data_IF_037221319831
#
_entry.id   IF_037221319831
#
_cell.length_a   1.000
_cell.length_b   1.000
_cell.length_c   1.000
_cell.angle_alpha   90.00
_cell.angle_beta   90.00
_cell.angle_gamma   90.00
#
_symmetry.space_group_name_H-M   'P 1'
#
loop_
_entity.id
_entity.type
_entity.pdbx_description
1 polymer ?
#
# COMPACT_ATOMS: atom_id res chain seq x y z
N UNK A 1 0.12 0.21 -1.31
CA UNK A 1 1.72 1.06 -0.68
C UNK A 1 1.98 1.21 -1.60
N UNK A 2 2.22 2.50 -1.53
CA UNK A 2 2.55 3.96 -2.91
C UNK A 2 3.52 3.24 -3.56
N UNK A 3 3.74 3.01 -4.50
CA UNK A 3 4.72 2.59 -5.80
C UNK A 3 5.45 3.75 -5.96
N UNK A 4 4.97 5.07 -6.04
CA UNK A 4 5.68 6.64 -6.53
C UNK A 4 6.64 6.50 -6.02
N UNK A 5 6.61 6.68 -4.29
CA UNK A 5 7.20 7.42 -3.47
C UNK A 5 8.63 6.62 -3.44
N UNK A 6 8.72 5.24 -3.23
CA UNK A 6 9.50 4.36 -3.65
C UNK A 6 10.48 4.42 -4.63
N UNK A 7 9.39 4.52 -5.89
CA UNK A 7 10.46 4.34 -7.42
C UNK A 7 10.90 6.04 -6.92
N UNK A 8 10.81 6.90 -7.33
CA UNK A 8 11.43 8.18 -6.81
C UNK A 8 12.41 8.03 -5.91
N UNK A 9 12.42 7.59 -4.93
CA UNK A 9 13.46 7.48 -3.82
C UNK A 9 14.47 6.53 -4.23
N UNK A 10 14.08 5.57 -5.20
CA UNK A 10 15.33 4.67 -6.03
C UNK A 10 15.62 5.83 -7.54
N UNK A 11 15.28 6.46 -7.59
CA UNK A 11 15.82 7.25 -8.76
C UNK A 11 16.72 8.57 -8.41
N UNK A 12 16.78 8.91 -6.51
CA UNK A 12 17.95 9.69 -6.11
C UNK A 12 19.41 9.32 -5.86
N UNK A 13 20.02 9.03 -7.05
CA UNK A 13 21.48 8.94 -6.72
C UNK A 13 22.57 9.93 -5.47
N UNK A 14 22.29 10.82 -5.45
CA UNK A 14 23.13 11.57 -4.32
C UNK A 14 23.07 11.57 -2.94
N UNK A 15 21.71 10.60 -2.95
CA UNK A 15 21.67 9.68 -1.71
C UNK A 15 22.00 8.19 -1.48
N UNK A 16 23.62 8.14 -0.95
CA UNK A 16 24.48 6.97 -0.88
C UNK A 16 24.17 6.03 0.46
N UNK A 17 24.36 4.63 0.06
CA UNK A 17 24.77 3.62 1.23
C UNK A 17 23.12 3.75 1.94
N UNK A 18 23.34 3.20 3.63
CA UNK A 18 22.48 4.04 4.79
C UNK A 18 21.75 4.39 4.58
N UNK A 19 21.96 5.20 3.92
CA UNK A 19 21.11 6.53 3.94
C UNK A 19 20.20 6.66 2.52
N UNK A 20 20.46 5.86 1.67
CA UNK A 20 19.72 5.69 0.68
C UNK A 20 18.37 4.87 1.07
N UNK A 21 18.88 3.81 1.54
CA UNK A 21 17.80 2.60 2.59
C UNK A 21 16.81 3.50 3.28
N UNK A 22 17.47 4.25 4.55
CA UNK A 22 16.64 4.71 5.08
C UNK A 22 15.14 5.84 4.22
N UNK A 23 15.88 6.77 3.60
CA UNK A 23 14.80 7.19 2.61
C UNK A 23 14.07 6.57 1.54
N UNK A 24 14.17 5.39 0.63
CA UNK A 24 13.32 3.73 0.34
C UNK A 24 12.31 3.76 1.66
N UNK A 25 12.79 3.59 2.34
CA UNK A 25 12.58 2.93 3.68
C UNK A 25 11.06 3.60 4.25
N UNK A 26 11.87 5.12 4.21
CA UNK A 26 10.40 6.13 4.74
C UNK A 26 9.32 6.24 3.37
N UNK A 27 9.67 6.45 2.42
CA UNK A 27 8.84 6.42 1.40
C UNK A 27 7.77 4.98 1.08
N UNK A 28 8.25 3.40 1.20
CA UNK A 28 7.31 3.04 0.92
C UNK A 28 6.89 2.59 2.26
N UNK A 29 6.88 3.41 3.85
CA UNK A 29 6.67 3.35 4.76
C UNK A 29 5.00 4.54 4.89
N UNK A 30 5.71 5.75 3.75
CA UNK A 30 4.71 6.36 3.64
C UNK A 30 2.72 6.26 3.66
N UNK A 31 2.23 7.00 4.41
CA UNK A 31 1.00 6.50 4.15
C UNK A 31 0.08 6.80 3.04
N UNK A 32 0.41 8.44 2.45
CA UNK A 32 0.26 8.91 1.35
C UNK A 32 0.77 8.22 0.04
N UNK A 33 0.31 8.58 -1.13
CA UNK A 33 0.93 8.16 -2.35
C UNK A 33 1.74 9.57 -2.91
N UNK A 34 2.41 10.34 -2.13
CA UNK A 34 2.80 11.85 -2.18
C UNK A 34 3.97 11.82 -1.23
N UNK A 35 3.89 10.40 -0.67
CA UNK A 35 5.05 10.46 0.48
C UNK A 35 5.33 10.94 1.77
N UNK A 36 4.11 11.67 2.34
CA UNK A 36 3.36 11.70 3.28
C UNK A 36 3.22 10.94 4.49
N UNK A 37 3.40 11.27 5.89
CA UNK A 37 2.82 10.47 6.78
C UNK A 37 3.26 9.29 6.73
N UNK A 38 5.21 9.59 7.44
CA UNK A 38 5.70 7.78 7.65
C UNK A 38 6.21 8.10 9.26
N UNK A 39 5.81 7.53 10.02
CA UNK A 39 6.10 7.08 11.56
C UNK A 39 6.76 5.82 12.20
N UNK A 40 7.56 5.42 11.27
CA UNK A 40 8.15 4.25 11.88
C UNK A 40 8.95 4.47 13.28
N UNK A 41 9.51 4.04 14.08
CA UNK A 41 10.15 4.20 15.01
C UNK A 41 11.52 4.01 14.81
N UNK A 42 12.67 4.24 15.69
CA UNK A 42 13.94 4.18 14.58
C UNK A 42 14.80 2.95 15.16
N UNK A 43 14.06 2.68 16.31
CA UNK A 43 14.57 0.68 16.52
C UNK A 43 13.58 0.29 15.14
N UNK A 44 12.62 0.23 14.77
CA UNK A 44 12.12 -0.11 13.86
C UNK A 44 12.87 -0.16 12.38
N UNK A 45 13.49 1.53 11.91
CA UNK A 45 14.37 1.51 11.10
C UNK A 45 15.70 0.98 10.84
N UNK A 46 16.14 0.74 11.83
CA UNK A 46 17.37 0.17 12.16
C UNK A 46 17.26 -0.96 11.74
N UNK A 47 16.44 -1.82 12.01
CA UNK A 47 15.79 -3.21 12.18
C UNK A 47 15.79 -3.50 10.48
N UNK A 48 15.03 -2.99 10.12
CA UNK A 48 14.98 -2.92 8.43
C UNK A 48 15.94 -2.25 7.55
N UNK A 49 16.77 -1.73 7.94
CA UNK A 49 17.60 -0.75 7.02
C UNK A 49 19.53 -1.59 6.94
N UNK A 50 19.24 -2.85 8.48
CA UNK A 50 20.50 -3.23 8.48
C UNK A 50 21.39 -2.64 8.96
N UNK A 51 21.01 -1.35 10.25
CA UNK A 51 22.12 -0.41 10.73
C UNK A 51 21.99 -0.13 12.12
N UNK A 52 22.28 0.21 13.01
CA UNK A 52 22.43 0.92 14.13
C UNK A 52 21.43 2.36 14.56
N UNK A 53 20.63 2.30 15.64
CA UNK A 53 19.95 3.50 15.87
C UNK A 53 21.02 4.75 15.96
N UNK A 54 21.69 4.75 15.75
CA UNK A 54 22.93 5.84 15.87
C UNK A 54 23.14 5.87 14.39
N UNK A 55 23.28 5.28 13.01
CA UNK A 55 22.88 5.19 12.04
C UNK A 55 21.98 5.63 11.49
N UNK A 56 20.86 5.44 11.62
CA UNK A 56 19.66 6.08 11.28
C UNK A 56 19.48 7.37 11.83
N UNK A 57 19.77 7.84 13.04
CA UNK A 57 19.32 9.26 13.56
C UNK A 57 20.36 9.82 12.65
N UNK A 58 21.40 9.65 12.26
CA UNK A 58 22.12 10.25 11.40
C UNK A 58 21.59 10.66 9.33
N UNK A 59 21.16 9.15 9.28
CA UNK A 59 20.39 9.64 8.11
C UNK A 59 19.26 10.15 7.80
N UNK A 60 18.72 10.53 9.25
CA UNK A 60 17.39 11.08 8.88
C UNK A 60 17.94 12.70 9.00
N UNK A 61 18.95 12.40 9.71
CA UNK A 61 19.30 13.92 9.75
C UNK A 61 20.18 14.52 8.23
N UNK A 62 20.29 13.63 7.57
CA UNK A 62 21.15 14.00 6.72
C UNK A 62 19.90 14.46 5.26
N UNK A 63 19.44 13.17 5.47
CA UNK A 63 18.32 13.71 5.04
C UNK A 63 17.11 14.55 4.81
N UNK A 64 16.85 15.23 5.77
CA UNK A 64 16.17 16.99 6.43
C UNK A 64 17.38 17.45 5.97
N UNK A 65 18.46 17.63 6.26
CA UNK A 65 19.43 18.85 5.56
C UNK A 65 19.73 18.94 4.16
N UNK A 66 19.52 17.27 3.74
CA UNK A 66 19.26 17.63 1.86
C UNK A 66 18.27 18.05 1.37
N UNK A 67 16.50 18.00 1.96
CA UNK A 67 15.74 18.60 1.92
C UNK A 67 14.22 17.01 1.19
N UNK A 68 14.90 16.22 1.62
CA UNK A 68 14.19 14.77 1.14
C UNK A 68 13.30 14.36 2.03
N UNK A 69 13.77 14.87 3.42
CA UNK A 69 12.62 14.51 4.25
C UNK A 69 12.24 16.05 5.17
N UNK A 70 10.71 15.98 5.39
CA UNK A 70 10.68 16.86 6.31
C UNK A 70 9.58 16.03 7.65
N UNK A 71 9.87 17.49 8.63
CA UNK A 71 8.84 16.38 10.06
C UNK A 71 7.69 16.44 9.41
N UNK A 72 6.76 15.48 9.61
CA UNK A 72 5.24 15.96 8.92
C UNK A 72 4.40 15.65 10.16
N UNK A 73 3.12 16.10 9.88
CA UNK A 73 2.07 15.75 10.62
C UNK A 73 2.06 14.93 11.91
N UNK A 74 2.83 15.25 13.12
CA UNK A 74 2.63 14.71 14.26
C UNK A 74 1.42 13.69 14.85
N UNK A 75 -0.24 14.34 14.70
CA UNK A 75 -0.98 13.77 15.03
C UNK A 75 -1.01 12.67 14.61
N UNK A 76 -0.60 12.25 13.05
CA UNK A 76 -0.69 11.38 12.70
C UNK A 76 0.07 9.64 13.67
N UNK A 77 0.55 10.15 14.38
CA UNK A 77 1.54 9.23 15.62
C UNK A 77 0.83 9.05 16.93
N UNK A 78 -0.27 9.79 17.15
CA UNK A 78 -1.11 9.76 18.00
C UNK A 78 -2.10 8.71 18.56
N UNK A 79 -2.29 7.74 17.65
CA UNK A 79 -3.40 7.09 18.01
C UNK A 79 -2.35 5.58 17.52
N UNK A 80 -2.72 4.70 18.73
CA UNK A 80 -2.03 3.35 18.19
C UNK A 80 -2.74 2.60 16.87
N UNK A 81 -2.00 2.21 16.50
CA UNK A 81 -2.61 1.77 14.70
C UNK A 81 -3.63 0.28 14.55
N UNK A 82 -2.95 -0.42 15.52
CA UNK A 82 -3.72 -2.02 15.71
C UNK A 82 -5.04 -1.31 17.48
N UNK A 83 -4.47 -0.83 18.29
CA UNK A 83 -5.24 -0.79 20.02
C UNK A 83 -6.68 0.33 19.60
N UNK A 84 -6.01 1.51 18.47
CA UNK A 84 -6.74 2.66 17.93
C UNK A 84 -6.97 3.77 19.48
N UNK A 85 -5.89 3.33 20.98
CA UNK A 85 -5.87 4.16 22.18
C UNK A 85 -4.95 5.46 21.56
N UNK A 86 -4.73 6.56 21.94
CA UNK A 86 -4.25 7.47 22.26
C UNK A 86 -2.82 7.07 23.06
N UNK A 87 -1.48 7.94 22.27
CA UNK A 87 -0.28 7.43 22.19
C UNK A 87 0.25 8.69 23.45
N UNK A 88 0.73 8.90 24.46
CA UNK A 88 1.28 9.85 25.05
C UNK A 88 2.15 10.66 24.24
N UNK A 89 2.25 11.85 24.36
CA UNK A 89 3.03 12.71 23.66
C UNK A 89 4.62 12.28 23.36
N UNK A 90 5.37 11.84 24.84
CA UNK A 90 6.87 11.84 24.61
C UNK A 90 7.31 10.03 23.92
N UNK A 91 6.29 9.18 23.78
CA UNK A 91 6.22 7.90 23.14
C UNK A 91 5.92 7.69 21.67
N UNK A 92 5.78 8.99 20.93
CA UNK A 92 5.03 9.12 20.01
C UNK A 92 6.59 8.96 19.06
N UNK A 93 6.10 8.38 17.58
CA UNK A 93 7.59 8.08 16.97
C UNK A 93 7.25 9.40 15.96
N UNK A 94 8.11 10.04 16.09
CA UNK A 94 8.55 11.50 14.68
C UNK A 94 7.41 11.32 13.18
N UNK A 95 7.07 12.00 12.65
CA UNK A 95 6.28 11.97 11.44
C UNK A 95 6.98 12.45 10.53
N UNK A 96 7.07 11.75 9.35
CA UNK A 96 8.17 12.04 8.33
C UNK A 96 7.28 12.27 7.02
N UNK A 97 7.80 13.09 6.26
CA UNK A 97 7.23 13.43 4.56
C UNK A 97 8.29 13.40 3.88
N UNK A 98 7.75 12.73 2.88
CA UNK A 98 9.25 12.47 1.63
C UNK A 98 9.08 13.66 0.91
N UNK A 99 9.90 14.89 0.42
CA UNK A 99 9.18 15.47 -0.13
C UNK A 99 10.01 15.19 -1.61
N UNK A 100 8.94 14.94 -2.93
CA UNK A 100 8.94 14.35 -3.92
C UNK A 100 9.46 15.47 -4.99
N UNK A 101 8.83 16.88 -4.72
CA UNK A 101 9.03 17.50 -5.81
C UNK A 101 10.06 18.67 -5.12
N UNK A 102 10.90 19.18 -6.32
CA UNK A 102 11.76 20.49 -6.50
C UNK A 102 12.02 21.43 -5.53
N UNK A 103 11.74 21.69 -4.21
CA UNK A 103 11.61 22.77 -2.91
C UNK A 103 13.00 22.50 -2.56
N UNK A 104 14.33 22.07 -3.56
CA UNK A 104 15.55 22.29 -2.73
C UNK A 104 15.89 23.71 -2.84
N UNK A 105 15.89 24.16 -1.62
CA UNK A 105 16.67 25.92 -1.39
C UNK A 105 18.25 25.35 -2.50
N UNK A 106 18.51 26.14 -3.33
CA UNK A 106 19.69 26.02 -4.05
C UNK A 106 20.61 25.87 -3.11
N UNK A 107 21.70 24.59 -2.71
CA UNK A 107 22.45 25.11 -2.22
C UNK A 107 23.66 25.28 -2.97
N UNK A 108 23.97 26.09 -2.71
CA UNK A 108 25.41 27.18 -3.65
C UNK A 108 26.92 26.11 -3.09
N UNK A 109 27.05 25.31 -2.80
CA UNK A 109 28.52 24.85 -2.88
C UNK A 109 29.78 25.23 -4.29
N UNK A 110 29.93 26.64 -3.22
CA UNK A 110 30.87 27.22 -2.64
C UNK A 110 31.95 25.85 -2.38
N UNK A 111 32.81 25.42 -3.06
CA UNK A 111 33.00 24.11 -3.08
C UNK A 111 34.50 24.49 -2.52
N UNK A 112 34.81 25.01 -1.55
CA UNK A 112 36.72 25.21 -0.63
C UNK A 112 37.71 24.34 -1.27
N UNK A 113 38.21 24.31 -2.54
CA UNK A 113 39.52 23.26 -2.62
C UNK A 113 40.25 23.01 -0.64
N UNK A 114 40.38 21.89 -0.88
CA UNK A 114 41.53 21.38 0.36
C UNK A 114 42.74 21.83 -0.25
N UNK A 115 43.63 22.70 -0.07
CA UNK A 115 44.72 22.92 -0.39
C UNK A 115 45.71 22.20 0.55
N UNK A 116 46.35 20.67 0.44
CA UNK A 116 47.71 20.45 0.80
C UNK A 116 48.73 21.20 -0.28
N UNK A 117 49.88 21.18 0.34
CA UNK A 117 51.41 21.74 0.29
C UNK A 117 51.28 23.20 0.11
N UNK A 118 52.40 23.99 1.03
CA UNK A 118 53.10 24.79 0.76
C UNK A 118 53.78 25.31 1.90
N UNK A 119 55.25 24.40 2.34
CA UNK A 119 55.77 24.98 3.38
C UNK A 119 56.49 26.04 3.38
N UNK A 120 57.11 27.07 4.25
CA UNK A 120 57.80 27.67 4.19
C UNK A 120 57.71 29.03 5.39
N UNK A 121 58.56 29.05 6.39
CA UNK A 121 59.07 30.14 7.01
C UNK A 121 58.50 30.95 8.27
N UNK A 122 59.12 31.26 9.11
CA UNK A 122 58.94 32.49 9.99
C UNK A 122 58.48 32.38 11.54
N UNK A 123 59.71 32.14 12.36
CA UNK A 123 60.15 32.49 14.23
C UNK A 123 59.18 33.42 14.68
N UNK A 124 59.12 33.05 16.10
CA UNK A 124 58.83 33.78 17.32
C UNK A 124 57.98 33.19 18.23
N UNK A 125 59.08 32.61 19.40
CA UNK A 125 58.36 32.50 20.80
C UNK A 125 59.11 33.58 21.61
N UNK A 126 58.84 33.54 22.94
CA UNK A 126 58.67 32.77 24.01
C UNK A 126 57.80 32.37 25.41
N UNK A 127 57.67 31.11 26.08
CA UNK A 127 57.12 30.62 26.78
C UNK A 127 57.76 31.20 28.27
N UNK A 128 57.63 30.98 29.57
CA UNK A 128 58.11 30.17 30.28
C UNK A 128 57.20 29.38 31.32
N UNK A 129 57.40 27.92 31.17
CA UNK A 129 58.33 27.38 32.42
C UNK A 129 57.05 26.93 33.48
N UNK A 130 56.93 25.50 33.62
CA UNK A 130 57.28 24.70 35.03
C UNK A 130 56.86 23.58 35.00
N UNK A 131 56.88 22.09 35.23
CA UNK A 131 58.04 21.28 35.60
C UNK A 131 57.70 19.68 35.30
N UNK A 132 59.13 19.23 35.32
CA UNK A 132 59.42 18.11 34.71
C UNK A 132 59.11 16.87 35.58
N UNK A 133 59.13 15.85 35.40
CA UNK A 133 59.71 14.69 35.96
C UNK A 133 59.35 13.12 35.46
N UNK A 134 60.60 12.75 34.00
CA UNK A 134 60.68 11.84 33.83
C UNK A 134 61.62 11.22 34.88
N UNK A 135 62.33 9.87 35.20
CA UNK A 135 62.05 8.80 33.98
C UNK A 135 62.29 7.18 34.51
N UNK A 136 62.33 6.04 33.06
CA UNK A 136 63.26 5.18 32.82
C UNK A 136 62.39 3.81 33.25
N UNK A 137 62.29 2.63 32.01
CA UNK A 137 62.42 1.63 32.43
C UNK A 137 62.12 0.52 31.49
N UNK A 138 62.22 -0.03 30.50
CA UNK A 138 62.21 -1.60 29.91
C UNK A 138 60.81 -1.55 29.22
N UNK A 139 60.57 -2.11 27.90
CA UNK A 139 60.27 -3.16 27.28
C UNK A 139 61.50 -4.26 27.58
N UNK A 140 59.87 -5.49 27.47
CA UNK A 140 60.05 -5.95 26.24
C UNK A 140 58.57 -6.92 26.17
N UNK A 141 58.63 -7.02 24.62
CA UNK A 141 57.47 -7.93 24.34
C UNK A 141 58.02 -9.81 24.56
N UNK A 142 57.13 -10.55 23.93
CA UNK A 142 56.05 -10.79 23.75
C UNK A 142 54.94 -11.94 24.86
N UNK A 143 54.04 -12.04 24.61
CA UNK A 143 53.93 -13.70 24.81
C UNK A 143 51.72 -13.62 24.68
N UNK A 144 51.74 -14.72 24.00
CA UNK A 144 50.11 -15.10 23.36
C UNK A 144 49.10 -15.52 24.59
N UNK A 145 48.38 -14.74 24.88
CA UNK A 145 47.12 -15.94 25.42
C UNK A 145 45.52 -15.16 24.64
N UNK A 146 45.13 -16.84 24.29
CA UNK A 146 43.38 -16.75 23.94
C UNK A 146 42.55 -15.60 24.39
N UNK A 147 41.63 -15.10 24.00
CA UNK A 147 40.51 -15.03 24.91
C UNK A 147 39.21 -15.80 25.07
N UNK A 148 39.78 -16.35 26.52
CA UNK A 148 39.05 -17.56 27.21
C UNK A 148 37.41 -16.66 27.46
N UNK A 149 36.13 -16.96 26.95
CA UNK A 149 34.75 -16.73 27.49
C UNK A 149 34.43 -17.48 28.52
N UNK A 150 33.58 -17.01 29.57
CA UNK A 150 32.80 -17.53 30.46
C UNK A 150 32.49 -16.42 31.62
N UNK A 151 31.36 -15.75 31.45
CA UNK A 151 29.92 -16.08 32.46
C UNK A 151 29.46 -15.21 32.69
N UNK A 152 27.99 -14.78 33.47
CA UNK A 152 27.05 -16.39 33.59
C UNK A 152 25.52 -15.62 32.96
N UNK A 153 24.91 -16.69 32.68
CA UNK A 153 23.38 -16.72 32.32
C UNK A 153 22.45 -16.86 33.76
N UNK A 154 21.16 -16.35 33.41
CA UNK A 154 20.18 -16.25 34.35
C UNK A 154 18.95 -15.39 33.54
N UNK A 155 17.93 -15.78 33.08
CA UNK A 155 16.58 -16.81 32.63
C UNK A 155 15.82 -16.52 31.75
N UNK A 156 15.03 -17.35 31.44
CA UNK A 156 13.89 -18.03 29.98
C UNK A 156 12.83 -16.67 30.29
N UNK A 157 12.94 -15.73 29.44
CA UNK A 157 11.09 -15.24 29.30
C UNK A 157 11.40 -15.55 27.49
N UNK A 158 10.91 -16.79 27.41
CA UNK A 158 9.83 -16.93 25.75
C UNK A 158 9.26 -16.10 25.58
N UNK A 159 9.50 -15.29 24.72
CA UNK A 159 8.52 -13.86 23.53
C UNK A 159 8.28 -15.35 22.33
N UNK A 160 7.18 -15.24 22.35
CA UNK A 160 6.24 -15.49 21.44
C UNK A 160 6.39 -14.60 19.86
N UNK A 161 7.91 -14.67 19.11
CA UNK A 161 7.74 -14.37 17.89
C UNK A 161 9.17 -14.82 17.57
N UNK A 162 8.78 -16.45 17.07
CA UNK A 162 9.35 -16.81 15.87
C UNK A 162 8.69 -16.68 14.70
N UNK A 163 8.37 -16.24 13.85
CA UNK A 163 8.31 -16.00 12.48
C UNK A 163 9.19 -16.71 11.34
N UNK A 164 9.32 -17.98 11.23
CA UNK A 164 10.31 -18.58 10.45
C UNK A 164 10.29 -17.39 8.90
N UNK A 165 11.03 -16.45 8.27
CA UNK A 165 11.19 -15.88 7.18
C UNK A 165 12.11 -16.76 6.58
N UNK A 166 10.94 -17.89 5.79
CA UNK A 166 11.97 -18.33 4.64
C UNK A 166 12.40 -17.30 3.13
N UNK A 167 13.31 -16.81 3.77
CA UNK A 167 14.51 -15.90 2.31
C UNK A 167 14.26 -17.27 1.35
N UNK A 168 13.93 -17.61 0.69
CA UNK A 168 14.45 -17.89 -0.71
C UNK A 168 14.75 -16.67 -1.80
N UNK A 169 15.73 -17.31 -2.44
CA UNK A 169 16.41 -15.96 -3.50
C UNK A 169 15.49 -15.81 -4.90
N UNK A 170 14.88 -15.02 -5.38
CA UNK A 170 14.62 -14.75 -6.84
C UNK A 170 15.79 -14.42 -7.56
N UNK A 171 15.82 -14.95 -8.62
CA UNK A 171 17.18 -14.92 -9.70
C UNK A 171 16.42 -13.83 -10.44
N UNK A 172 17.27 -13.16 -11.14
CA UNK A 172 16.51 -12.14 -11.95
C UNK A 172 16.55 -12.52 -13.86
N UNK A 173 15.20 -11.61 -13.85
CA UNK A 173 15.23 -11.85 -15.43
C UNK A 173 15.43 -10.52 -15.88
N UNK A 174 16.47 -10.80 -16.94
CA UNK A 174 17.07 -10.02 -18.04
C UNK A 174 16.50 -9.56 -18.90
N UNK A 175 16.13 -8.12 -19.38
CA UNK A 175 15.24 -8.23 -20.81
C UNK A 175 16.81 -7.92 -21.86
N UNK A 176 15.93 -8.84 -22.84
CA UNK A 176 16.27 -8.75 -24.14
C UNK A 176 15.73 -7.60 -24.88
N UNK A 177 17.00 -7.42 -26.26
CA UNK A 177 16.41 -5.59 -26.84
C UNK A 177 15.16 -5.80 -27.55
N UNK A 178 14.28 -5.39 -28.00
CA UNK A 178 13.51 -4.88 -29.08
C UNK A 178 14.10 -4.52 -30.04
N UNK A 179 14.85 -4.46 -31.28
CA UNK A 179 14.70 -3.92 -32.50
C UNK A 179 14.52 -4.80 -33.72
N UNK A 180 12.68 -3.97 -34.15
CA UNK A 180 12.46 -4.50 -35.03
C UNK A 180 11.70 -3.19 -35.49
N UNK A 181 12.36 -2.33 -36.74
CA UNK A 181 11.54 -1.59 -37.24
C UNK A 181 10.37 -2.38 -38.28
N UNK A 182 8.93 -1.03 -38.48
CA UNK A 182 8.29 -0.96 -39.55
C UNK A 182 7.73 0.04 -39.29
N UNK A 183 7.95 0.90 -40.59
CA UNK A 183 6.93 1.84 -41.47
C UNK A 183 5.57 2.93 -40.86
N UNK A 184 5.98 3.73 -41.27
CA UNK A 184 5.06 4.80 -40.85
C UNK A 184 3.70 4.59 -42.00
N UNK A 185 2.78 5.19 -40.97
CA UNK A 185 1.87 5.48 -42.12
C UNK A 185 1.13 6.27 -41.34
N UNK A 186 0.61 7.20 -42.06
CA UNK A 186 0.02 8.51 -40.83
C UNK A 186 -1.81 8.17 -40.97
N UNK A 187 -2.58 8.28 -40.21
CA UNK A 187 -3.78 8.35 -40.03
C UNK A 187 -4.54 9.57 -40.55
N UNK A 188 -5.32 9.38 -41.32
CA UNK A 188 -6.33 10.83 -41.75
C UNK A 188 -6.91 11.26 -40.52
N UNK A 189 -7.13 12.34 -40.42
CA UNK A 189 -8.19 12.95 -39.15
C UNK A 189 -9.49 12.86 -39.05
N UNK A 190 -9.73 11.73 -38.34
CA UNK A 190 -11.25 11.63 -37.79
C UNK A 190 -11.98 13.15 -36.97
N UNK A 191 -12.65 13.48 -36.94
CA UNK A 191 -13.50 14.79 -36.19
C UNK A 191 -13.27 14.21 -34.61
N UNK A 192 -12.56 15.33 -33.58
CA UNK A 192 -12.36 14.50 -32.30
C UNK A 192 -13.56 14.70 -31.74
N UNK A 193 -14.00 13.55 -31.07
CA UNK A 193 -15.11 13.01 -30.07
C UNK A 193 -15.20 14.15 -29.16
N UNK A 194 -16.12 14.90 -28.82
CA UNK A 194 -16.32 15.83 -27.71
C UNK A 194 -16.09 15.52 -26.51
N UNK A 195 -15.62 16.05 -25.48
CA UNK A 195 -15.10 15.36 -24.02
C UNK A 195 -16.74 15.50 -23.46
N UNK A 196 -17.40 13.94 -23.54
CA UNK A 196 -18.71 14.17 -22.83
C UNK A 196 -18.22 14.53 -21.13
N UNK A 197 -18.90 15.62 -20.71
CA UNK A 197 -18.69 15.82 -19.15
C UNK A 197 -18.62 15.27 -18.13
N UNK A 198 -17.28 15.07 -17.65
CA UNK A 198 -17.11 14.16 -16.59
C UNK A 198 -17.70 14.46 -15.20
N UNK A 199 -19.15 13.48 -15.03
CA UNK A 199 -19.64 13.66 -14.18
C UNK A 199 -19.20 13.97 -12.43
N UNK A 200 -18.83 14.66 -11.57
CA UNK A 200 -18.11 15.19 -10.80
C UNK A 200 -19.17 14.44 -9.40
N UNK A 201 -18.82 13.19 -9.56
CA UNK A 201 -19.62 12.80 -8.58
C UNK A 201 -19.18 12.94 -6.71
N UNK A 202 -17.96 13.99 -6.79
CA UNK A 202 -17.67 14.16 -5.40
C UNK A 202 -18.65 15.12 -4.92
N UNK A 203 -19.81 15.60 -5.94
CA UNK A 203 -20.68 16.91 -5.41
C UNK A 203 -21.95 15.84 -4.81
N UNK A 204 -21.65 14.25 -4.65
CA UNK A 204 -22.65 13.88 -3.99
C UNK A 204 -22.66 13.99 -2.43
N UNK A 205 -21.76 14.06 -2.17
CA UNK A 205 -20.70 14.44 -0.89
C UNK A 205 -21.62 15.31 -0.40
N UNK A 206 -21.48 15.14 1.25
CA UNK A 206 -22.24 16.13 1.77
C UNK A 206 -20.99 17.84 1.85
N UNK A 207 -21.04 19.10 1.76
CA UNK A 207 -20.33 20.26 0.95
C UNK A 207 -19.43 20.26 2.69
N UNK A 208 -18.53 20.85 1.89
CA UNK A 208 -17.77 21.49 3.04
C UNK A 208 -17.97 22.05 4.28
N UNK A 209 -17.91 21.91 5.88
CA UNK A 209 -18.49 22.45 6.71
C UNK A 209 -20.01 21.74 7.36
N UNK A 210 -20.45 20.75 6.34
CA UNK A 210 -21.48 19.94 6.78
C UNK A 210 -21.23 18.62 7.37
N UNK A 211 -21.55 18.05 8.70
CA UNK A 211 -21.01 16.98 9.58
C UNK A 211 -22.47 16.05 9.49
N UNK A 212 -23.21 16.29 8.33
CA UNK A 212 -24.81 15.37 8.44
C UNK A 212 -23.82 13.99 7.26
N UNK A 213 -24.12 12.94 7.99
CA UNK A 213 -23.77 11.96 6.72
C UNK A 213 -25.23 11.54 6.16
N UNK A 214 -26.04 12.08 6.45
CA UNK A 214 -27.20 11.77 5.77
C UNK A 214 -27.57 12.98 5.04
N UNK A 215 -27.21 14.02 4.72
CA UNK A 215 -27.57 15.16 3.86
C UNK A 215 -27.51 14.25 2.40
N UNK A 216 -28.92 15.29 1.78
CA UNK A 216 -28.76 14.82 0.34
C UNK A 216 -29.22 16.44 -0.20
N UNK A 217 -28.26 16.80 -1.23
CA UNK A 217 -28.87 18.18 -2.42
C UNK A 217 -30.38 17.96 -2.22
N UNK A 218 -30.65 19.43 -2.24
CA UNK A 218 -31.75 19.72 -2.56
C UNK A 218 -32.10 19.99 -4.27
N UNK A 219 -33.23 19.30 -4.55
CA UNK A 219 -33.92 19.31 -5.77
C UNK A 219 -33.71 20.67 -6.78
N UNK A 220 -33.01 20.38 -7.83
CA UNK A 220 -32.72 21.56 -8.77
C UNK A 220 -31.66 22.58 -8.22
N UNK A 221 -30.78 22.02 -7.12
CA UNK A 221 -29.32 22.59 -7.14
C UNK A 221 -28.24 22.10 -7.80
N UNK A 222 -28.49 20.86 -7.80
CA UNK A 222 -27.28 19.83 -8.58
C UNK A 222 -27.77 18.86 -9.67
N UNK A 223 -27.08 18.33 -10.70
CA UNK A 223 -27.88 17.14 -11.81
C UNK A 223 -28.25 16.04 -11.08
N UNK A 224 -29.53 15.77 -11.69
CA UNK A 224 -30.26 14.93 -11.32
C UNK A 224 -29.22 13.54 -10.93
N UNK A 225 -28.61 12.88 -11.72
CA UNK A 225 -27.71 11.70 -11.72
C UNK A 225 -26.86 12.11 -10.53
N UNK A 226 -26.30 13.39 -9.55
CA UNK A 226 -25.63 13.32 -8.68
C UNK A 226 -26.79 13.72 -7.15
N UNK A 227 -27.70 14.30 -7.59
CA UNK A 227 -28.78 14.31 -6.63
C UNK A 227 -29.33 12.75 -6.28
N UNK A 228 -29.97 12.13 -7.08
CA UNK A 228 -30.15 10.17 -7.18
C UNK A 228 -29.18 9.55 -6.54
N UNK A 229 -27.63 10.34 -6.70
CA UNK A 229 -26.51 9.23 -5.95
C UNK A 229 -26.47 9.54 -4.82
N UNK A 230 -27.03 10.96 -4.05
CA UNK A 230 -26.54 11.28 -2.24
C UNK A 230 -27.79 10.72 -2.24
N UNK A 231 -28.82 10.21 -2.48
CA UNK A 231 -29.79 9.58 -2.28
C UNK A 231 -29.48 7.98 -1.93
N UNK A 232 -28.85 7.81 -3.19
CA UNK A 232 -28.76 5.81 -3.12
C UNK A 232 -27.56 5.97 -1.35
N UNK A 233 -26.23 6.65 -1.58
CA UNK A 233 -25.59 6.39 -0.58
C UNK A 233 -26.26 6.66 0.65
N UNK A 234 -27.26 7.58 0.68
CA UNK A 234 -27.94 7.46 2.61
C UNK A 234 -28.80 6.15 2.40
N UNK A 235 -30.01 6.01 1.43
CA UNK A 235 -30.49 4.95 1.52
C UNK A 235 -29.87 3.53 2.00
N UNK A 236 -28.67 3.34 1.57
CA UNK A 236 -27.40 2.25 1.83
C UNK A 236 -27.27 2.51 3.34
N UNK A 237 -27.02 3.08 3.36
CA UNK A 237 -26.64 3.69 5.45
C UNK A 237 -27.97 3.15 6.07
N UNK A 238 -28.87 3.70 5.95
CA UNK A 238 -30.56 3.67 6.28
C UNK A 238 -30.47 2.22 6.60
N UNK A 239 -30.32 1.72 5.22
CA UNK A 239 -30.80 -0.07 5.37
C UNK A 239 -30.19 -0.69 5.92
N UNK A 240 -28.25 0.19 6.19
CA UNK A 240 -27.95 -1.01 7.22
C UNK A 240 -28.23 -0.58 8.62
N UNK A 241 -28.61 0.29 8.68
CA UNK A 241 -29.20 0.38 10.11
C UNK A 241 -30.25 -0.05 10.31
N UNK A 242 -31.49 0.13 9.92
CA UNK A 242 -32.60 -1.09 9.88
C UNK A 242 -32.51 -2.29 10.05
N UNK A 243 -31.12 -3.21 9.60
CA UNK A 243 -31.22 -4.70 9.81
C UNK A 243 -30.18 -4.51 11.21
N UNK A 244 -29.51 -3.45 11.12
CA UNK A 244 -29.28 -3.96 12.49
C UNK A 244 -29.76 -3.72 13.94
N UNK A 245 -30.86 -2.75 13.74
CA UNK A 245 -31.71 -2.46 14.97
C UNK A 245 -32.37 -3.83 15.10
N UNK A 246 -32.95 -4.02 13.77
CA UNK A 246 -33.98 -5.47 13.99
C UNK A 246 -33.39 -6.78 14.37
N UNK A 247 -31.89 -6.85 14.74
CA UNK A 247 -30.98 -7.72 15.22
C UNK A 247 -30.71 -7.69 16.95
N UNK A 248 -30.20 -6.25 17.28
CA UNK A 248 -30.41 -5.66 18.44
C UNK A 248 -30.21 -4.59 18.89
N UNK A 249 -31.35 -3.64 19.47
CA UNK A 249 -31.24 -2.12 19.98
C UNK A 249 -29.82 -1.69 19.93
N UNK A 250 -28.62 -2.56 20.61
CA UNK A 250 -27.00 -1.58 20.87
C UNK A 250 -26.61 -0.91 19.55
N UNK A 251 -26.82 -1.96 18.27
CA UNK A 251 -26.63 -1.14 16.94
C UNK A 251 -27.40 0.19 16.34
N UNK A 252 -28.15 0.71 17.56
CA UNK A 252 -28.35 2.33 16.95
C UNK A 252 -27.73 3.62 16.78
N UNK A 253 -26.61 2.67 15.96
CA UNK A 253 -25.95 4.35 16.33
C UNK A 253 -25.78 4.54 14.86
N UNK A 254 -25.75 6.35 14.81
CA UNK A 254 -25.84 7.00 13.87
C UNK A 254 -24.93 6.96 12.90
N UNK A 255 -24.80 6.44 11.41
CA UNK A 255 -23.94 6.95 10.18
C UNK A 255 -22.71 7.89 10.39
N UNK A 256 -22.11 7.40 10.71
CA UNK A 256 -20.60 8.93 10.33
C UNK A 256 -20.20 9.24 8.76
N UNK A 257 -19.50 10.74 8.90
CA UNK A 257 -18.90 10.89 7.59
C UNK A 257 -17.74 9.78 6.90
N UNK A 258 -17.05 8.89 7.81
CA UNK A 258 -16.93 7.84 7.06
C UNK A 258 -17.33 6.97 6.55
N UNK A 259 -18.47 6.39 7.13
CA UNK A 259 -19.36 5.87 6.83
C UNK A 259 -19.94 5.69 5.37
N UNK A 260 -20.28 7.14 5.46
CA UNK A 260 -20.68 8.19 3.92
C UNK A 260 -19.64 8.16 3.21
N UNK A 261 -18.15 8.31 3.26
CA UNK A 261 -17.57 8.42 2.05
C UNK A 261 -17.16 6.88 1.75
N UNK A 262 -17.17 6.07 2.45
CA UNK A 262 -16.80 4.50 1.93
C UNK A 262 -17.83 3.93 1.12
N UNK A 263 -19.36 4.48 1.44
CA UNK A 263 -20.67 4.22 0.63
C UNK A 263 -20.60 4.71 -0.59
N UNK A 264 -20.30 5.84 -1.00
CA UNK A 264 -19.70 6.96 -1.99
C UNK A 264 -18.90 5.69 -2.70
N UNK A 265 -17.62 5.75 -2.24
CA UNK A 265 -16.37 5.06 -3.00
C UNK A 265 -17.06 3.69 -3.60
N UNK A 266 -18.00 3.36 -2.52
CA UNK A 266 -18.07 1.62 -2.84
C UNK A 266 -19.12 1.70 -4.63
N UNK A 267 -20.29 2.89 -4.45
CA UNK A 267 -21.05 2.84 -5.65
C UNK A 267 -20.10 3.35 -6.78
N UNK A 268 -19.17 3.61 -6.52
CA UNK A 268 -18.20 4.17 -8.33
C UNK A 268 -18.37 3.37 -8.43
N UNK A 269 -18.04 2.46 -8.25
CA UNK A 269 -17.64 1.04 -8.69
C UNK A 269 -18.60 0.11 -9.07
N UNK A 270 -19.94 0.38 -8.26
CA UNK A 270 -20.69 -0.66 -8.53
C UNK A 270 -22.40 -0.39 -8.34
N UNK A 271 -22.78 -0.87 -9.21
CA UNK A 271 -24.44 -0.23 -9.40
C UNK A 271 -25.23 -0.47 -7.83
N UNK A 272 -26.26 0.37 -7.92
CA UNK A 272 -27.00 0.58 -6.20
C UNK A 272 -28.02 -0.71 -6.17
N UNK A 273 -28.30 -1.50 -7.44
CA UNK A 273 -28.87 -2.39 -7.16
C UNK A 273 -28.15 -3.55 -6.98
N UNK A 274 -27.07 -3.91 -7.40
CA UNK A 274 -26.02 -4.91 -6.97
C UNK A 274 -25.37 -5.10 -5.50
N UNK A 275 -25.57 -4.04 -4.62
CA UNK A 275 -25.05 -3.42 -3.19
C UNK A 275 -26.48 -3.90 -2.38
N UNK A 276 -27.82 -3.16 -3.03
CA UNK A 276 -28.86 -3.89 -2.06
C UNK A 276 -28.99 -5.03 -2.44
N UNK A 277 -28.95 -5.48 -3.18
CA UNK A 277 -28.98 -7.65 -3.34
C UNK A 277 -27.73 -8.23 -2.12
N UNK A 278 -26.23 -7.72 -2.92
CA UNK A 278 -26.18 -8.42 -1.42
C UNK A 278 -25.73 -8.48 -0.59
N UNK A 279 -26.65 -6.90 0.38
CA UNK A 279 -26.74 -6.53 1.12
C UNK A 279 -27.93 -6.85 2.12
N UNK A 280 -29.30 -7.41 1.30
CA UNK A 280 -30.08 -8.67 1.51
C UNK A 280 -29.98 -9.94 1.90
N UNK A 281 -29.00 -9.92 0.75
CA UNK A 281 -28.31 -11.39 1.37
C UNK A 281 -27.43 -11.59 2.35
N UNK A 282 -26.78 -11.11 3.02
CA UNK A 282 -25.76 -10.87 4.02
C UNK A 282 -26.66 -10.92 5.60
N UNK A 283 -27.21 -9.63 4.98
CA UNK A 283 -27.73 -9.71 6.85
C UNK A 283 -29.10 -10.90 7.28
N UNK A 284 -29.36 -11.71 6.17
CA UNK A 284 -29.51 -13.05 6.58
C UNK A 284 -28.39 -14.04 6.94
N UNK A 285 -27.46 -13.84 6.97
CA UNK A 285 -26.52 -14.81 7.67
C UNK A 285 -25.61 -14.25 8.41
N UNK A 286 -25.84 -15.24 9.46
CA UNK A 286 -25.35 -15.50 11.31
C UNK A 286 -23.57 -14.91 11.12
N UNK A 287 -23.00 -15.54 10.09
CA UNK A 287 -21.53 -14.93 9.86
C UNK A 287 -21.31 -13.60 9.97
N UNK A 288 -21.72 -13.05 8.92
CA UNK A 288 -22.09 -11.61 8.56
C UNK A 288 -22.42 -10.46 9.11
N UNK A 289 -23.53 -11.10 9.92
CA UNK A 289 -24.08 -9.64 11.02
C UNK A 289 -23.16 -8.76 11.85
N UNK A 290 -22.64 -9.82 12.53
CA UNK A 290 -21.55 -8.68 13.17
C UNK A 290 -20.04 -8.23 12.52
N UNK A 291 -20.00 -8.25 11.46
CA UNK A 291 -18.81 -7.69 10.53
C UNK A 291 -19.60 -6.67 9.88
N UNK A 292 -20.74 -6.49 10.08
CA UNK A 292 -21.41 -5.34 9.24
C UNK A 292 -22.37 -3.92 9.83
N UNK A 293 -21.71 -3.60 11.33
CA UNK A 293 -22.29 -2.96 11.89
C UNK A 293 -22.50 -1.77 11.81
N UNK A 294 -21.65 -1.03 10.20
CA UNK A 294 -21.50 0.05 9.69
C UNK A 294 -20.91 0.15 8.75
N UNK A 295 -21.92 1.31 7.66
CA UNK A 295 -21.54 1.45 6.35
C UNK A 295 -19.62 1.25 5.79
N UNK A 296 -19.11 2.06 6.64
CA UNK A 296 -17.34 1.63 6.08
C UNK A 296 -16.91 -0.32 6.60
N UNK A 297 -17.75 -0.51 7.60
CA UNK A 297 -18.00 -2.15 7.69
C UNK A 297 -18.00 -2.96 6.07
N UNK A 298 -19.60 -2.35 6.19
CA UNK A 298 -20.20 -2.87 4.77
C UNK A 298 -18.96 -3.11 3.68
N UNK A 299 -18.40 -1.84 3.41
CA UNK A 299 -18.02 -1.28 2.43
C UNK A 299 -16.45 -2.04 2.20
N UNK A 300 -15.93 -2.08 3.19
CA UNK A 300 -14.74 -2.74 3.49
C UNK A 300 -14.82 -4.49 3.41
N UNK A 301 -15.92 -4.78 3.53
CA UNK A 301 -16.15 -6.48 2.96
C UNK A 301 -16.66 -6.95 2.17
N UNK A 302 -16.96 -5.57 1.41
CA UNK A 302 -18.39 -6.23 -0.09
C UNK A 302 -17.91 -6.98 -0.81
N UNK A 303 -16.64 -6.68 -1.22
CA UNK A 303 -15.79 -7.58 -2.64
C UNK A 303 -15.79 -9.25 -1.74
N UNK A 304 -15.69 -9.26 -0.65
CA UNK A 304 -15.91 -10.86 -0.38
C UNK A 304 -17.54 -11.33 0.26
N UNK A 305 -18.03 -10.28 0.17
CA UNK A 305 -19.36 -10.49 0.63
C UNK A 305 -20.49 -11.12 -0.46
N UNK A 306 -19.73 -10.23 -2.03
CA UNK A 306 -20.55 -10.03 -3.02
C UNK A 306 -19.82 -11.32 -3.65
N UNK A 307 -19.11 -12.40 -3.23
CA UNK A 307 -18.06 -13.26 -3.65
C UNK A 307 -18.62 -14.89 -2.92
N UNK A 308 -18.57 -14.58 -1.87
CA UNK A 308 -19.56 -15.56 -1.12
C UNK A 308 -21.07 -15.58 -0.75
N UNK A 309 -21.54 -15.07 -1.89
CA UNK A 309 -23.54 -14.76 -2.34
C UNK A 309 -22.66 -15.45 -3.65
N UNK A 310 -22.42 -14.82 -4.29
CA UNK A 310 -22.00 -15.86 -5.26
C UNK A 310 -21.98 -17.41 -5.72
N UNK A 311 -21.12 -17.71 -4.72
CA UNK A 311 -20.70 -18.68 -4.15
C UNK A 311 -21.48 -20.15 -3.74
N UNK A 312 -22.20 -19.15 -2.93
CA UNK A 312 -23.26 -20.00 -1.65
C UNK A 312 -24.07 -18.93 -1.92
N UNK A 313 -25.43 -19.23 -2.39
CA UNK A 313 -26.75 -18.14 -2.96
C UNK A 313 -27.63 -18.28 -1.68
N UNK A 314 -27.46 -19.05 -0.76
CA UNK A 314 -28.15 -19.79 0.05
C UNK A 314 -27.50 -18.98 1.52
N UNK A 315 -28.18 -18.00 1.85
CA UNK A 315 -28.03 -16.84 2.84
C UNK A 315 -28.27 -17.93 4.28
N UNK A 316 -28.48 -18.45 4.44
CA UNK A 316 -28.69 -19.46 5.72
C UNK A 316 -28.39 -20.25 5.73
N UNK A 317 -27.35 -21.15 4.96
CA UNK A 317 -26.87 -22.18 4.56
C UNK A 317 -25.77 -22.53 5.94
N UNK A 318 -25.35 -23.32 6.88
CA UNK A 318 -24.59 -23.37 7.61
C UNK A 318 -23.26 -23.57 6.98
N UNK A 319 -22.38 -22.45 7.12
CA UNK A 319 -21.26 -22.68 6.77
C UNK A 319 -20.52 -23.51 8.24
N UNK A 320 -19.92 -24.41 7.99
CA UNK A 320 -19.15 -25.01 9.44
C UNK A 320 -18.53 -23.85 10.07
N UNK A 321 -18.74 -23.42 11.57
CA UNK A 321 -18.14 -22.90 12.34
C UNK A 321 -16.57 -22.36 12.41
N UNK A 322 -16.14 -24.07 11.52
CA UNK A 322 -14.49 -23.41 12.10
C UNK A 322 -13.73 -23.45 11.05
N UNK A 323 -14.62 -24.24 9.11
CA UNK A 323 -14.10 -23.11 8.26
C UNK A 323 -13.33 -21.89 8.07
N UNK A 324 -12.09 -21.83 8.95
CA UNK A 324 -11.07 -20.41 8.68
C UNK A 324 -11.08 -19.57 7.45
N UNK A 325 -11.94 -18.23 7.61
CA UNK A 325 -12.03 -17.66 6.42
C UNK A 325 -10.58 -17.45 5.87
N UNK A 326 -10.22 -17.39 4.62
CA UNK A 326 -8.41 -17.13 4.01
C UNK A 326 -8.32 -15.84 5.18
N UNK A 327 -7.21 -15.49 6.11
CA UNK A 327 -7.09 -14.68 6.06
C UNK A 327 -6.23 -13.65 4.95
N UNK A 328 -6.34 -13.14 3.93
CA UNK A 328 -5.58 -12.88 3.36
C UNK A 328 -5.20 -11.48 3.51
N UNK A 329 -4.23 -11.59 3.66
CA UNK A 329 -3.32 -10.49 4.02
C UNK A 329 -2.62 -9.15 3.65
N UNK A 330 -2.68 -9.35 1.87
CA UNK A 330 -3.19 -8.31 1.28
C UNK A 330 -4.10 -8.48 0.09
N UNK A 331 -5.53 -8.36 -0.21
CA UNK A 331 -6.38 -8.42 -0.58
C UNK A 331 -6.08 -7.91 -2.07
N UNK A 332 -5.12 -7.29 -2.34
CA UNK A 332 -4.88 -6.63 -3.71
C UNK A 332 -3.52 -7.44 -4.16
N UNK A 333 -3.11 -8.37 -3.54
CA UNK A 333 -2.06 -9.30 -4.29
C UNK A 333 -2.95 -10.19 -5.61
N UNK A 334 -2.27 -10.11 -6.33
CA UNK A 334 -2.31 -11.56 -7.25
C UNK A 334 -2.30 -12.30 -7.11
N UNK A 335 -2.34 -13.81 -7.04
CA UNK A 335 -2.00 -14.70 -6.85
C UNK A 335 -1.89 -15.61 -8.51
N UNK A 336 -0.50 -16.25 -8.67
CA UNK A 336 -0.79 -17.30 -9.28
C UNK A 336 -1.53 -18.37 -9.66
N UNK A 337 -2.52 -18.84 -10.45
CA UNK A 337 -3.17 -19.62 -10.82
C UNK A 337 -3.03 -20.57 -11.94
N UNK A 338 -3.17 -21.40 -11.92
CA UNK A 338 -2.84 -22.45 -13.16
C UNK A 338 -4.01 -23.19 -13.93
N UNK A 339 -4.71 -23.47 -14.79
CA UNK A 339 -5.39 -23.91 -15.57
C UNK A 339 -5.42 -25.50 -16.77
N UNK A 340 -6.06 -25.30 -17.34
CA UNK A 340 -5.50 -26.84 -18.29
C UNK A 340 -4.96 -26.06 -19.22
N UNK A 341 -5.29 -24.94 -19.76
CA UNK A 341 -4.76 -23.99 -20.73
C UNK A 341 -4.08 -22.72 -20.15
N UNK A 342 -3.55 -22.40 -19.63
CA UNK A 342 -2.53 -21.17 -19.23
C UNK A 342 -2.03 -21.60 -17.45
N UNK A 343 -0.74 -21.31 -17.59
CA UNK A 343 -0.11 -21.60 -16.11
C UNK A 343 0.60 -20.44 -15.74
N UNK A 344 0.59 -20.25 -14.17
CA UNK A 344 0.74 -18.93 -13.51
C UNK A 344 0.11 -17.78 -13.82
N UNK A 345 -1.42 -18.07 -14.05
CA UNK A 345 -2.51 -16.55 -14.60
C UNK A 345 -2.38 -15.74 -13.22
N UNK A 346 -1.94 -14.73 -13.27
CA UNK A 346 -2.01 -13.55 -11.89
C UNK A 346 -3.31 -13.51 -11.78
N UNK A 347 -4.37 -13.38 -10.97
CA UNK A 347 -5.81 -13.96 -10.48
C UNK A 347 -5.70 -13.30 -8.74
N UNK A 348 -6.35 -11.77 -8.94
CA UNK A 348 -6.55 -10.90 -8.17
C UNK A 348 -7.77 -11.67 -7.19
N UNK A 349 -7.89 -11.53 -6.23
CA UNK A 349 -9.01 -12.77 -4.99
C UNK A 349 -8.64 -14.38 -4.71
N UNK A 350 -7.60 -14.82 -5.70
CA UNK A 350 -7.90 -15.85 -5.94
C UNK A 350 -7.51 -16.97 -4.18
N UNK A 351 -6.91 -16.19 -3.55
CA UNK A 351 -7.03 -16.82 -2.38
C UNK A 351 -8.45 -16.44 -0.97
N UNK A 352 -9.08 -16.04 -1.55
CA UNK A 352 -10.50 -16.13 -1.36
C UNK A 352 -11.52 -17.10 -2.44
N UNK A 353 -11.00 -17.16 -3.47
CA UNK A 353 -11.59 -17.69 -4.78
C UNK A 353 -11.71 -19.01 -4.63
N UNK A 354 -12.11 -20.08 -4.67
CA UNK A 354 -12.24 -21.41 -5.31
C UNK A 354 -11.42 -21.60 -6.45
N UNK A 355 -10.18 -22.41 -6.51
CA UNK A 355 -9.57 -22.34 -7.59
C UNK A 355 -10.32 -22.91 -8.84
N UNK A 356 -11.37 -23.77 -8.56
CA UNK A 356 -12.20 -23.75 -9.73
C UNK A 356 -12.71 -22.74 -10.47
N UNK A 357 -13.00 -22.08 -9.75
CA UNK A 357 -13.43 -20.68 -10.13
C UNK A 357 -12.57 -19.85 -11.03
N UNK A 358 -10.98 -20.15 -10.83
CA UNK A 358 -10.11 -19.56 -10.63
C UNK A 358 -9.62 -19.90 -12.32
N UNK A 359 -9.66 -21.35 -12.48
CA UNK A 359 -9.86 -21.75 -13.61
C UNK A 359 -10.59 -21.53 -14.95
N UNK A 360 -11.98 -21.51 -14.36
CA UNK A 360 -13.26 -21.42 -15.18
C UNK A 360 -12.80 -20.23 -15.73
N UNK A 361 -12.44 -19.13 -14.95
CA UNK A 361 -12.17 -17.61 -15.67
C UNK A 361 -11.10 -17.94 -16.40
N UNK A 362 -9.81 -18.22 -16.30
CA UNK A 362 -8.80 -18.23 -17.32
C UNK A 362 -9.30 -19.39 -18.23
N UNK A 363 -9.94 -20.30 -18.52
CA UNK A 363 -11.01 -20.84 -19.61
C UNK A 363 -11.94 -20.39 -20.26
N UNK A 364 -12.77 -19.35 -19.77
CA UNK A 364 -13.72 -18.38 -20.44
C UNK A 364 -14.87 -19.38 -20.46
N UNK A 365 -14.98 -19.77 -19.28
CA UNK A 365 -16.12 -20.93 -19.67
C UNK A 365 -17.13 -19.61 -19.24
N UNK A 366 -17.91 -19.02 -18.55
CA UNK A 366 -18.51 -18.36 -18.33
C UNK A 366 -18.46 -16.95 -19.10
N UNK A 367 -19.36 -16.03 -19.16
CA UNK A 367 -18.91 -14.83 -19.98
C UNK A 367 -18.63 -13.96 -18.86
N UNK A 368 -17.84 -13.14 -19.28
CA UNK A 368 -17.01 -12.12 -18.86
C UNK A 368 -18.02 -11.49 -17.87
N UNK A 369 -19.12 -10.60 -18.37
CA UNK A 369 -20.79 -10.12 -17.43
C UNK A 369 -20.93 -11.04 -16.25
N UNK A 370 -21.02 -12.53 -16.19
CA UNK A 370 -21.12 -12.98 -15.23
C UNK A 370 -20.19 -13.51 -14.44
N UNK A 371 -19.29 -13.33 -14.89
CA UNK A 371 -17.94 -14.25 -14.11
C UNK A 371 -17.76 -13.41 -12.81
N UNK A 372 -17.81 -14.53 -11.89
CA UNK A 372 -17.50 -13.99 -10.17
C UNK A 372 -16.28 -13.34 -9.96
N UNK A 373 -14.95 -14.12 -10.84
CA UNK A 373 -13.60 -13.64 -10.64
C UNK A 373 -13.44 -12.36 -11.14
N UNK A 374 -13.84 -12.04 -13.04
CA UNK A 374 -14.08 -9.90 -12.95
C UNK A 374 -15.19 -9.63 -12.16
N UNK A 375 -16.41 -10.06 -11.38
CA UNK A 375 -16.75 -9.32 -10.87
C UNK A 375 -15.96 -9.07 -9.28
N UNK A 376 -15.19 -9.93 -8.85
CA UNK A 376 -14.46 -9.73 -7.68
C UNK A 376 -13.43 -8.51 -7.86
N UNK A 377 -12.80 -8.50 -9.13
CA UNK A 377 -11.57 -7.53 -9.52
C UNK A 377 -11.57 -7.04 -10.98
N UNK A 378 -11.87 -5.67 -11.27
CA UNK A 378 -11.60 -5.38 -12.83
C UNK A 378 -10.44 -5.99 -13.40
N UNK A 379 -9.45 -5.95 -12.66
CA UNK A 379 -8.20 -6.25 -13.11
C UNK A 379 -8.24 -7.72 -13.70
N UNK A 380 -8.96 -8.50 -13.25
CA UNK A 380 -9.24 -9.89 -13.80
C UNK A 380 -10.14 -9.50 -15.14
N UNK A 381 -10.74 -8.76 -15.85
CA UNK A 381 -11.01 -8.78 -16.92
C UNK A 381 -10.07 -8.99 -18.03
N UNK A 382 -8.31 -8.67 -18.13
CA UNK A 382 -7.07 -8.62 -18.86
C UNK A 382 -6.82 -10.22 -18.92
N UNK A 383 -7.38 -10.70 -17.82
CA UNK A 383 -6.79 -12.38 -17.56
C UNK A 383 -8.19 -13.48 -17.98
N UNK A 384 -9.42 -12.82 -18.32
CA UNK A 384 -10.79 -13.62 -18.52
C UNK A 384 -10.37 -14.43 -20.05
N UNK A 385 -10.80 -15.49 -19.83
CA UNK A 385 -10.48 -16.68 -21.17
C UNK A 385 -9.01 -15.98 -22.34
N UNK A 386 -7.94 -16.07 -21.40
CA UNK A 386 -6.52 -16.10 -21.90
C UNK A 386 -6.53 -17.46 -23.16
N UNK A 387 -7.07 -18.63 -22.27
CA UNK A 387 -6.86 -19.77 -23.28
C UNK A 387 -7.30 -19.42 -24.75
N UNK A 388 -8.84 -18.77 -24.55
CA UNK A 388 -9.64 -18.54 -26.00
C UNK A 388 -8.81 -17.90 -26.82
N UNK A 389 -8.54 -16.56 -26.48
CA UNK A 389 -7.53 -15.36 -27.05
C UNK A 389 -6.38 -15.81 -27.70
N UNK A 390 -5.65 -17.14 -27.28
CA UNK A 390 -4.32 -17.70 -27.32
C UNK A 390 -4.90 -18.90 -28.77
N UNK A 391 -5.71 -19.67 -29.08
CA UNK A 391 -6.47 -20.08 -29.73
C UNK A 391 -6.52 -19.53 -31.36
N UNK A 392 -7.35 -18.30 -30.84
CA UNK A 392 -7.74 -17.43 -32.69
C UNK A 392 -6.63 -16.68 -32.73
N UNK A 393 -5.43 -16.46 -32.22
CA UNK A 393 -4.22 -15.75 -32.58
C UNK A 393 -3.21 -17.10 -33.36
N UNK A 394 -3.38 -18.56 -33.14
CA UNK A 394 -3.26 -19.63 -34.27
C UNK A 394 -3.58 -20.20 -35.05
N UNK A 395 -4.90 -18.84 -35.36
CA UNK A 395 -5.87 -19.82 -36.51
C UNK A 395 -5.84 -19.09 -37.28
N UNK A 396 -5.39 -17.73 -37.57
CA UNK A 396 -5.46 -16.96 -39.40
C UNK A 396 -4.76 -17.79 -40.01
N UNK A 397 -5.51 -18.29 -40.99
CA UNK A 397 -5.22 -18.75 -42.45
C UNK A 397 -4.57 -18.25 -43.17
N UNK A 398 -2.72 -19.10 -43.69
CA UNK A 398 -1.94 -18.92 -44.55
C UNK A 398 -2.45 -18.52 -46.04
N UNK A 399 -2.98 -16.86 -46.40
CA UNK A 399 -3.60 -16.77 -48.03
C UNK A 399 -2.60 -17.36 -48.55
N UNK A 400 -2.86 -18.33 -49.77
CA UNK A 400 -2.47 -19.38 -50.72
C UNK A 400 -2.02 -18.15 -51.85
N UNK A 401 -0.81 -17.42 -51.84
CA UNK A 401 -0.10 -17.22 -53.13
C UNK A 401 -0.11 -18.21 -54.22
N UNK A 402 -0.96 -17.65 -55.18
CA UNK A 402 -1.13 -18.41 -56.32
C UNK A 402 -0.29 -17.52 -57.27
N UNK A 403 0.22 -18.47 -58.84
CA UNK A 403 1.35 -17.70 -59.40
C UNK A 403 0.67 -16.42 -60.13
#
# INVERSE_FOLDING_TARGET
MSSRAENWAWERDDVKGITKFVLVYLARRAYYDDGAAAWPSVETIAFNCGCCERTVIRSLQELERKGYIRPGDQEMSARNPRTRKPIAKGHRSRVWDVVMDGDHPAENIEEKPRNLDALAEGDGKPDPMKDNLSPDGLSPEPKDVEPRTNCPGILDRKSPNRQVINNSPLIPFGDAPLNAEQASTKPVADPKPEPVPTTDWGRALPPRGCRNPLWVPEPGKLPEPVTERAGQEVRVLDGIRRRMLAVDQRFDVPATMADRKAVHSLLIDRPYGEIVATMDWAYRNRYWLPRLTSGARFAANYVQLRLEMLTHPDPTGKRAPDAPLPVVKDPNRAIPVSSSSASRVPIYGAALLRTSLCQEHIEGVISQETCPVCAYDKRNHATHDVAGRRKTKTGAPAEAVRP
#
